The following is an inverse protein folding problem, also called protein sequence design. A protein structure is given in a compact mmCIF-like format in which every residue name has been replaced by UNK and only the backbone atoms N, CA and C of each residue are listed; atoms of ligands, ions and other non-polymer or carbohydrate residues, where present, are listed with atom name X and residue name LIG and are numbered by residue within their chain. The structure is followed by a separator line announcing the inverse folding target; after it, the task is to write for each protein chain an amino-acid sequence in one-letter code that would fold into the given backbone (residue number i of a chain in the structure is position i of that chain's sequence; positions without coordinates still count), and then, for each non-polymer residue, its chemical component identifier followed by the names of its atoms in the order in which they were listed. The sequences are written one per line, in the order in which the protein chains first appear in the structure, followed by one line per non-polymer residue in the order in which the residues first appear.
data_IF_684740712911
#
_entry.id   IF_684740712911
#
_cell.length_a   1.000
_cell.length_b   1.000
_cell.length_c   1.000
_cell.angle_alpha   90.00
_cell.angle_beta   90.00
_cell.angle_gamma   90.00
#
_symmetry.space_group_name_H-M   'P 1'
#
loop_
_entity.id
_entity.type
_entity.pdbx_description
1 polymer ?
#
# COMPACT_ATOMS: atom_id res chain seq x y z
N UNK A 1 -43.90 -9.48 -1.56
CA UNK A 1 -43.01 -8.68 -0.80
C UNK A 1 -41.89 -8.74 -1.69
N UNK A 2 -41.76 -7.36 -2.85
CA UNK A 2 -41.46 -7.51 -3.59
C UNK A 2 -39.99 -6.51 -3.43
N UNK A 3 -38.65 -6.92 -3.36
CA UNK A 3 -37.01 -6.13 -3.21
C UNK A 3 -37.23 -4.93 -3.18
N UNK A 4 -38.13 -4.08 -3.66
CA UNK A 4 -38.48 -2.73 -3.81
C UNK A 4 -38.97 -1.86 -2.66
N UNK A 5 -40.34 -2.46 -2.27
CA UNK A 5 -41.05 -2.31 -1.13
C UNK A 5 -39.92 -2.76 0.41
N UNK A 6 -39.17 -3.32 0.12
CA UNK A 6 -38.39 -3.39 1.52
C UNK A 6 -37.22 -2.87 1.46
N UNK A 7 -36.70 -2.23 0.47
CA UNK A 7 -36.01 -0.89 0.64
C UNK A 7 -36.61 0.09 0.95
N UNK A 8 -37.76 0.55 0.23
CA UNK A 8 -38.43 1.60 0.80
C UNK A 8 -38.80 1.84 1.94
N UNK A 9 -39.28 1.03 2.36
CA UNK A 9 -39.94 0.98 3.95
C UNK A 9 -38.68 0.59 5.25
N UNK A 10 -37.44 0.52 4.67
CA UNK A 10 -36.25 0.70 5.19
C UNK A 10 -35.48 2.00 5.64
N UNK A 11 -35.93 2.58 4.27
CA UNK A 11 -35.46 4.14 4.27
C UNK A 11 -36.49 4.82 5.27
N UNK A 12 -38.07 4.66 5.43
CA UNK A 12 -38.69 5.05 6.44
C UNK A 12 -38.84 5.19 7.76
N UNK A 13 -37.87 4.06 8.08
CA UNK A 13 -37.81 3.89 9.50
C UNK A 13 -36.62 4.39 10.25
N UNK A 14 -35.89 5.11 9.38
CA UNK A 14 -34.44 6.12 10.05
C UNK A 14 -34.69 7.63 9.96
N UNK A 15 -35.96 7.80 9.78
CA UNK A 15 -36.66 9.64 9.91
C UNK A 15 -37.37 9.84 10.99
N UNK A 16 -36.58 9.79 12.00
CA UNK A 16 -37.89 9.90 13.63
C UNK A 16 -36.91 9.69 14.59
N UNK A 17 -36.05 10.73 14.82
CA UNK A 17 -35.60 11.16 16.16
C UNK A 17 -34.10 12.33 16.13
N UNK A 18 -35.42 13.25 16.13
CA UNK A 18 -34.69 14.52 16.10
C UNK A 18 -34.33 15.07 18.28
N UNK A 19 -32.65 14.41 18.30
CA UNK A 19 -32.33 15.07 19.27
C UNK A 19 -31.42 15.76 19.30
N UNK A 20 -31.64 17.25 19.85
CA UNK A 20 -31.15 18.42 19.96
C UNK A 20 -30.06 18.27 21.01
N UNK A 21 -28.70 18.75 20.37
CA UNK A 21 -27.55 19.30 21.35
C UNK A 21 -26.56 17.94 22.29
N UNK A 22 -25.37 18.67 21.63
CA UNK A 22 -24.16 17.85 22.52
C UNK A 22 -23.47 16.67 22.39
N UNK A 23 -22.23 17.17 21.60
CA UNK A 23 -21.37 16.13 21.32
C UNK A 23 -20.24 15.73 20.14
N UNK A 24 -20.78 16.37 19.01
CA UNK A 24 -20.22 16.33 17.97
C UNK A 24 -18.72 17.52 17.72
N UNK A 25 -18.39 18.52 18.59
CA UNK A 25 -17.63 19.33 18.47
C UNK A 25 -15.91 18.82 18.93
N UNK A 26 -15.73 17.82 19.95
CA UNK A 26 -14.70 17.47 20.44
C UNK A 26 -13.67 16.57 19.94
N UNK A 27 -13.91 16.13 19.04
CA UNK A 27 -12.92 15.46 17.49
C UNK A 27 -12.02 16.28 17.05
N UNK A 28 -12.14 17.90 17.23
CA UNK A 28 -10.92 18.88 16.68
C UNK A 28 -10.54 19.38 17.58
N UNK A 29 -9.82 18.59 18.10
CA UNK A 29 -8.84 19.12 19.04
C UNK A 29 -7.24 19.43 18.80
N UNK A 30 -6.87 20.24 17.57
CA UNK A 30 -6.08 20.38 16.73
C UNK A 30 -4.57 20.60 17.59
N UNK A 31 -3.84 19.39 17.82
CA UNK A 31 -2.24 18.48 17.97
C UNK A 31 -1.90 19.30 16.44
N UNK A 32 -1.15 19.95 15.73
CA UNK A 32 -0.42 20.47 14.62
C UNK A 32 0.53 19.29 14.63
N UNK A 33 -0.52 18.27 14.46
CA UNK A 33 0.14 16.63 14.16
C UNK A 33 1.17 16.48 12.67
N UNK A 34 2.33 15.95 13.22
CA UNK A 34 3.44 15.67 11.71
C UNK A 34 1.85 15.12 10.53
N UNK A 35 2.28 15.73 9.45
CA UNK A 35 1.61 15.31 8.18
C UNK A 35 2.26 13.77 8.22
N UNK A 36 1.06 12.72 7.61
CA UNK A 36 1.14 11.48 7.36
C UNK A 36 1.37 11.44 6.12
N UNK A 37 2.40 10.88 5.82
CA UNK A 37 3.18 10.30 5.11
C UNK A 37 3.36 9.12 4.10
N UNK A 38 2.90 8.94 3.19
CA UNK A 38 2.86 7.50 2.00
C UNK A 38 3.88 7.14 1.37
N UNK A 39 4.53 6.53 1.59
CA UNK A 39 6.00 5.87 0.71
C UNK A 39 5.65 5.27 -0.49
N UNK A 40 5.95 5.68 -1.40
CA UNK A 40 5.69 4.52 -2.51
C UNK A 40 6.64 4.07 -3.27
N UNK A 41 6.74 2.69 -3.77
CA UNK A 41 8.27 2.44 -4.77
C UNK A 41 7.46 1.78 -5.93
N UNK A 42 8.21 2.83 -6.47
CA UNK A 42 7.93 2.41 -7.87
C UNK A 42 9.18 0.97 -8.77
N UNK A 43 8.96 0.40 -9.01
CA UNK A 43 9.06 -1.20 -9.35
C UNK A 43 9.40 -1.35 -10.90
N UNK A 44 8.98 -0.02 -11.52
CA UNK A 44 9.41 -0.14 -12.83
C UNK A 44 11.07 0.46 -13.69
N UNK A 45 11.96 -0.41 -14.45
CA UNK A 45 13.15 0.11 -14.37
C UNK A 45 13.03 1.08 -15.41
N UNK A 46 11.78 1.62 -15.77
CA UNK A 46 11.57 2.97 -16.36
C UNK A 46 11.37 4.17 -15.42
N UNK A 47 12.23 5.04 -14.97
CA UNK A 47 11.52 5.73 -14.07
C UNK A 47 10.18 6.86 -14.23
N UNK A 48 9.90 7.45 -15.59
CA UNK A 48 9.15 7.85 -16.10
C UNK A 48 8.06 6.91 -17.26
N UNK A 49 8.15 5.25 -16.47
CA UNK A 49 6.82 4.65 -17.36
C UNK A 49 5.53 4.55 -16.94
N UNK A 50 5.03 3.93 -17.58
CA UNK A 50 3.66 3.30 -17.09
C UNK A 50 2.92 3.33 -15.82
N UNK A 51 3.94 2.64 -14.93
CA UNK A 51 4.00 2.39 -13.07
C UNK A 51 4.52 3.94 -12.75
N UNK A 52 4.94 5.17 -13.35
CA UNK A 52 4.79 6.01 -12.75
C UNK A 52 4.08 7.20 -12.88
N UNK A 53 3.17 6.67 -14.05
CA UNK A 53 1.68 7.77 -14.39
C UNK A 53 0.87 7.15 -12.97
N UNK A 54 0.61 5.56 -12.97
CA UNK A 54 -0.20 5.31 -11.86
C UNK A 54 -0.12 6.12 -10.10
N UNK A 55 1.52 5.77 -9.56
CA UNK A 55 1.75 6.38 -8.53
C UNK A 55 1.68 8.25 -8.58
N UNK A 56 1.93 8.39 -9.80
CA UNK A 56 1.68 10.09 -9.75
C UNK A 56 0.19 10.43 -9.41
N UNK A 57 -0.41 9.65 -9.95
CA UNK A 57 -2.20 10.19 -9.72
C UNK A 57 -2.76 9.51 -8.70
N UNK A 58 -2.01 8.73 -7.82
CA UNK A 58 -2.04 8.42 -6.71
C UNK A 58 -1.69 9.54 -5.51
N UNK A 59 -0.33 10.05 -6.12
CA UNK A 59 0.37 10.86 -5.36
C UNK A 59 -0.66 12.35 -5.42
N UNK A 60 -0.90 12.34 -6.43
CA UNK A 60 -1.85 13.90 -6.24
C UNK A 60 -3.15 14.07 -5.96
N UNK A 61 -4.01 12.80 -5.80
CA UNK A 61 -5.09 12.33 -4.96
C UNK A 61 -4.69 12.48 -3.31
N UNK A 62 -3.71 11.98 -2.66
CA UNK A 62 -3.19 11.81 -1.42
C UNK A 62 -2.84 13.09 -1.24
N UNK A 63 -2.33 15.01 -1.87
CA UNK A 63 -2.19 15.68 -1.64
C UNK A 63 -3.48 16.32 -1.85
N UNK A 64 -4.19 16.36 -2.11
CA UNK A 64 -5.62 16.68 -2.10
C UNK A 64 -6.61 16.56 -0.76
N UNK A 65 -5.97 15.22 -0.45
CA UNK A 65 -6.82 14.64 0.89
C UNK A 65 -5.75 15.08 2.06
N UNK A 66 -4.65 16.16 1.81
CA UNK A 66 -3.83 16.75 2.63
C UNK A 66 -2.72 15.45 3.42
N UNK A 67 -2.29 14.46 2.77
CA UNK A 67 -1.60 13.45 2.71
C UNK A 67 -0.19 13.61 2.27
N UNK A 68 0.92 13.07 2.46
CA UNK A 68 1.92 13.82 1.90
C UNK A 68 2.65 12.15 1.40
N UNK A 69 3.04 12.40 0.22
CA UNK A 69 4.06 11.05 -0.56
C UNK A 69 5.22 11.51 -0.89
N UNK A 70 5.60 10.15 -0.80
CA UNK A 70 7.38 10.25 -1.11
C UNK A 70 7.53 8.73 -2.54
N UNK A 71 7.50 9.09 -3.70
CA UNK A 71 7.76 7.99 -4.80
C UNK A 71 9.46 7.68 -4.83
N UNK A 72 9.65 6.20 -4.63
CA UNK A 72 11.17 6.25 -4.68
C UNK A 72 11.16 5.49 -5.92
N UNK A 73 12.49 5.64 -6.79
CA UNK A 73 12.50 4.90 -8.14
C UNK A 73 13.50 3.65 -7.54
N UNK A 74 13.24 2.33 -8.16
CA UNK A 74 14.09 1.06 -7.32
C UNK A 74 15.01 1.43 -8.80
N UNK A 75 15.31 2.24 -9.82
CA UNK A 75 16.56 2.07 -10.53
C UNK A 75 16.28 0.64 -11.95
N UNK A 76 17.39 0.91 -12.62
CA UNK A 76 17.26 0.03 -13.92
C UNK A 76 18.83 -0.98 -13.35
N UNK A 77 18.95 -1.51 -12.23
CA UNK A 77 20.61 -1.46 -12.16
C UNK A 77 19.65 -2.95 -11.15
N UNK A 78 20.56 -3.83 -11.28
CA UNK A 78 20.33 -5.20 -10.83
C UNK A 78 20.05 -5.01 -9.22
N UNK A 79 19.63 -5.85 -8.93
CA UNK A 79 18.65 -5.95 -7.36
C UNK A 79 18.63 -7.22 -7.48
N UNK A 80 19.95 -8.17 -6.03
CA UNK A 80 20.00 -9.53 -5.79
C UNK A 80 18.57 -9.58 -4.54
N UNK A 81 18.36 -10.57 -4.81
CA UNK A 81 17.05 -11.55 -4.01
C UNK A 81 17.52 -12.06 -2.77
N UNK A 82 17.01 -12.06 -1.63
CA UNK A 82 17.13 -12.78 -0.70
C UNK A 82 18.08 -14.12 -0.39
N UNK A 83 19.47 -14.51 0.01
CA UNK A 83 19.82 -15.27 0.01
C UNK A 83 19.57 -15.98 1.64
N UNK A 84 19.04 -15.83 2.21
CA UNK A 84 18.47 -16.29 3.63
C UNK A 84 19.73 -16.47 4.59
N UNK A 85 20.64 -15.49 4.44
CA UNK A 85 22.17 -15.51 5.65
C UNK A 85 21.89 -15.03 6.69
N UNK A 86 21.28 -14.35 7.00
CA UNK A 86 20.79 -14.24 8.29
C UNK A 86 21.57 -13.04 9.01
N UNK A 87 22.24 -12.52 7.83
CA UNK A 87 23.01 -11.10 8.43
C UNK A 87 21.99 -10.46 8.60
N UNK A 88 21.23 -9.61 8.83
CA UNK A 88 20.29 -8.95 9.07
C UNK A 88 19.89 -9.08 10.87
N UNK A 89 19.62 -9.88 11.34
CA UNK A 89 19.87 -10.05 12.44
C UNK A 89 20.79 -9.85 13.81
N UNK A 90 22.06 -9.01 12.78
CA UNK A 90 23.23 -8.61 13.15
C UNK A 90 23.39 -7.28 12.99
N UNK A 91 22.48 -6.47 12.24
CA UNK A 91 22.45 -5.54 11.67
C UNK A 91 21.14 -4.98 11.80
N UNK A 92 20.46 -4.71 12.74
CA UNK A 92 18.90 -4.37 12.92
C UNK A 92 19.05 -3.34 12.06
N UNK A 93 17.56 -3.15 11.28
CA UNK A 93 17.02 -2.47 9.90
C UNK A 93 17.60 -2.46 8.64
N UNK A 94 18.62 -3.30 8.53
CA UNK A 94 19.27 -2.99 6.97
C UNK A 94 19.95 -4.31 7.05
N UNK A 95 19.84 -4.75 5.62
CA UNK A 95 20.12 -6.12 5.01
C UNK A 95 21.84 -5.80 5.19
N UNK A 96 22.65 -6.84 5.22
CA UNK A 96 24.42 -6.96 4.99
C UNK A 96 24.86 -6.65 3.64
N UNK A 97 23.83 -6.60 2.31
CA UNK A 97 24.30 -5.90 0.97
C UNK A 97 23.86 -5.00 1.02
N UNK A 98 24.40 -3.52 0.54
CA UNK A 98 24.59 -2.28 0.38
C UNK A 98 24.83 -1.83 -0.83
N UNK A 99 25.08 -2.64 -1.79
CA UNK A 99 25.44 -2.46 -3.23
C UNK A 99 24.20 -2.23 -4.17
N UNK A 100 22.79 -2.00 -3.53
CA UNK A 100 21.38 -1.56 -4.04
C UNK A 100 20.62 -0.73 -3.34
N UNK A 101 19.30 -0.68 -4.29
CA UNK A 101 18.55 0.46 -3.36
C UNK A 101 18.04 -0.17 -2.30
N UNK A 102 18.18 -0.96 -2.22
CA UNK A 102 17.15 -1.95 -0.76
C UNK A 102 17.67 -1.46 0.54
N UNK A 103 18.49 -1.07 1.17
CA UNK A 103 18.51 -0.56 2.59
C UNK A 103 18.37 1.26 2.28
N UNK A 104 18.21 2.13 1.35
CA UNK A 104 18.04 3.21 0.69
C UNK A 104 16.36 3.30 1.62
N UNK A 105 15.23 1.74 0.74
CA UNK A 105 14.25 1.95 1.01
C UNK A 105 13.80 1.39 2.39
N UNK A 106 14.29 0.94 2.67
CA UNK A 106 13.78 -0.55 4.29
C UNK A 106 14.04 1.21 4.99
N UNK A 107 15.03 1.76 5.16
CA UNK A 107 15.29 2.89 6.00
C UNK A 107 14.20 4.29 6.21
N UNK A 108 13.63 4.40 4.29
CA UNK A 108 11.80 4.90 4.82
C UNK A 108 10.96 4.06 5.47
N UNK A 109 11.47 3.00 6.19
CA UNK A 109 10.10 2.84 6.46
C UNK A 109 9.81 3.14 8.09
N UNK A 110 10.90 3.82 8.31
CA UNK A 110 10.29 4.42 10.05
C UNK A 110 9.76 5.61 9.97
N UNK A 111 9.84 6.54 8.38
CA UNK A 111 9.05 7.62 8.62
C UNK A 111 7.88 7.48 8.17
N UNK A 112 7.19 6.47 7.43
CA UNK A 112 5.88 6.20 6.21
C UNK A 112 5.49 6.10 7.28
N UNK A 113 4.00 6.28 7.15
CA UNK A 113 2.42 5.97 7.86
C UNK A 113 2.29 4.88 6.51
N UNK A 114 2.54 4.75 5.42
CA UNK A 114 1.40 3.65 4.59
C UNK A 114 2.54 3.02 3.85
N UNK A 115 2.66 2.41 3.38
CA UNK A 115 3.18 1.99 1.75
C UNK A 115 2.53 1.25 0.34
N UNK A 116 2.64 1.80 -0.68
CA UNK A 116 1.97 1.52 -1.89
C UNK A 116 3.41 1.09 -2.93
N UNK A 117 3.29 0.09 -3.68
CA UNK A 117 3.91 -1.04 -4.32
C UNK A 117 3.34 -1.12 -6.11
N UNK A 118 3.93 0.11 -6.61
CA UNK A 118 3.75 -0.24 -7.63
C UNK A 118 4.99 -1.19 -8.91
N UNK A 119 4.11 -1.72 -9.25
CA UNK A 119 5.54 -2.83 -10.55
C UNK A 119 4.72 -3.07 -12.19
N UNK A 120 5.13 -3.11 -13.11
CA UNK A 120 5.06 -3.31 -14.12
C UNK A 120 5.55 -4.88 -14.36
N UNK A 121 3.75 -5.22 -15.21
CA UNK A 121 3.82 -6.89 -15.35
C UNK A 121 4.74 -7.39 -16.41
N UNK A 122 5.44 -8.33 -16.34
CA UNK A 122 6.57 -8.89 -16.99
C UNK A 122 6.20 -10.85 -16.77
N UNK A 123 5.80 -11.37 -17.90
CA UNK A 123 5.63 -12.60 -17.93
C UNK A 123 4.51 -13.38 -16.84
N UNK A 124 3.22 -12.63 -16.57
CA UNK A 124 2.31 -12.38 -15.82
C UNK A 124 2.39 -12.61 -14.42
N UNK A 125 4.23 -12.41 -14.12
CA UNK A 125 4.57 -11.62 -12.83
C UNK A 125 4.82 -10.03 -12.32
N UNK A 126 5.06 -9.68 -11.50
CA UNK A 126 6.26 -8.11 -11.07
C UNK A 126 7.39 -8.20 -11.50
N UNK A 127 7.76 -7.04 -11.50
CA UNK A 127 9.24 -7.27 -11.57
C UNK A 127 9.77 -7.82 -10.90
N UNK A 128 11.09 -9.07 -11.00
CA UNK A 128 11.27 -9.53 -10.17
C UNK A 128 12.57 -8.77 -9.13
N UNK A 129 13.11 -7.30 -9.96
CA UNK A 129 13.71 -6.54 -8.80
C UNK A 129 13.49 -6.06 -7.88
N UNK A 130 11.89 -5.66 -8.16
CA UNK A 130 10.73 -5.37 -6.90
C UNK A 130 10.41 -5.86 -5.99
N UNK A 131 10.54 -7.14 -6.03
CA UNK A 131 10.08 -8.46 -5.32
C UNK A 131 11.67 -8.72 -4.25
N UNK A 132 12.66 -8.32 -5.01
CA UNK A 132 14.07 -8.78 -4.66
C UNK A 132 13.94 -7.61 -3.18
N UNK A 133 13.94 -6.26 -3.64
CA UNK A 133 13.91 -5.14 -2.83
C UNK A 133 12.75 -5.60 -1.55
N UNK A 134 11.30 -5.84 -2.02
CA UNK A 134 11.02 -6.26 -0.80
C UNK A 134 10.64 -7.18 0.26
N UNK A 135 11.30 -8.65 -0.69
CA UNK A 135 11.75 -9.41 0.39
C UNK A 135 12.99 -9.26 1.60
N UNK A 136 14.00 -8.70 0.57
CA UNK A 136 14.90 -8.22 1.52
C UNK A 136 14.63 -7.02 2.80
N UNK A 137 14.24 -5.47 2.24
CA UNK A 137 13.61 -4.27 3.04
C UNK A 137 12.32 -5.56 4.44
N UNK A 138 11.96 -6.21 3.92
CA UNK A 138 10.98 -6.69 5.21
C UNK A 138 11.57 -7.62 5.92
N UNK A 139 12.52 -8.60 5.44
CA UNK A 139 13.56 -9.12 6.22
C UNK A 139 14.40 -8.55 7.42
N UNK A 140 14.93 -7.19 6.52
CA UNK A 140 15.91 -6.96 7.27
C UNK A 140 15.30 -5.21 8.16
N UNK A 141 14.08 -4.91 7.76
CA UNK A 141 13.46 -3.38 8.78
C UNK A 141 11.91 -3.76 8.50
N UNK A 142 11.32 -4.90 8.30
CA UNK A 142 9.87 -5.32 8.49
C UNK A 142 9.51 -4.75 9.86
N UNK A 143 9.73 -4.53 10.70
CA UNK A 143 9.56 -3.99 12.31
C UNK A 143 8.86 -2.49 11.84
N UNK A 144 9.54 -1.91 11.06
CA UNK A 144 9.52 -0.45 11.11
C UNK A 144 8.01 -0.54 10.27
N UNK A 145 7.43 -1.20 9.11
CA UNK A 145 6.58 -1.28 8.52
C UNK A 145 5.31 -1.79 9.21
N UNK A 146 5.60 -2.75 9.43
CA UNK A 146 4.43 -3.52 10.18
C UNK A 146 3.00 -3.16 10.95
N UNK A 147 1.94 -3.27 10.65
CA UNK A 147 0.78 -3.12 10.95
C UNK A 147 0.43 -1.67 10.13
N UNK A 148 1.12 -1.33 9.49
CA UNK A 148 0.60 -0.19 8.51
C UNK A 148 0.19 -0.26 7.49
N UNK A 149 -0.87 0.44 7.03
CA UNK A 149 -1.62 0.26 6.01
C UNK A 149 -0.87 0.12 4.70
N UNK A 150 -1.26 -0.82 3.72
CA UNK A 150 -0.21 -1.28 2.40
C UNK A 150 -1.41 -1.61 1.33
N UNK A 151 -0.80 -1.10 0.04
CA UNK A 151 -1.71 -1.78 -1.25
C UNK A 151 -0.89 -1.86 -2.44
N UNK A 152 -0.86 -2.79 -3.30
CA UNK A 152 -0.05 -2.82 -4.73
C UNK A 152 -1.01 -2.53 -6.06
N UNK A 153 -0.10 -1.94 -6.47
CA UNK A 153 -0.64 -1.40 -8.10
C UNK A 153 -0.02 -2.26 -8.74
N UNK A 154 -0.37 -2.88 -9.84
CA UNK A 154 -0.14 -4.09 -11.09
C UNK A 154 -0.76 -2.82 -12.60
N UNK A 155 0.61 -2.54 -12.89
CA UNK A 155 0.83 -1.77 -14.62
C UNK A 155 1.00 -2.71 -16.08
N UNK A 156 0.01 -3.22 -16.41
CA UNK A 156 0.36 -3.90 -17.77
C UNK A 156 -0.75 -3.93 -18.80
N UNK A 157 0.19 -4.08 -20.30
CA UNK A 157 -0.52 -4.25 -21.42
C UNK A 157 -1.47 -4.67 -21.25
N UNK A 158 -2.18 -5.79 -21.30
CA UNK A 158 -2.65 -6.77 -21.41
C UNK A 158 -3.28 -7.75 -20.33
N UNK A 159 -2.28 -9.15 -19.90
CA UNK A 159 -2.77 -9.95 -18.88
C UNK A 159 -1.49 -10.00 -17.92
N UNK A 160 -2.01 -10.62 -17.00
CA UNK A 160 -0.99 -11.26 -16.06
C UNK A 160 -0.89 -9.98 -14.72
N UNK A 161 -1.89 -9.06 -15.07
CA UNK A 161 -2.27 -7.93 -13.71
C UNK A 161 -2.46 -8.70 -12.09
N UNK A 162 -3.65 -9.25 -12.76
CA UNK A 162 -4.31 -10.24 -11.55
C UNK A 162 -2.93 -11.02 -10.18
N UNK A 163 -2.52 -11.71 -11.23
CA UNK A 163 -1.59 -12.36 -10.75
C UNK A 163 -0.29 -11.59 -9.83
N UNK A 164 0.06 -10.75 -10.48
CA UNK A 164 1.20 -9.63 -10.32
C UNK A 164 0.40 -8.76 -8.86
N UNK A 165 -0.75 -8.26 -9.29
CA UNK A 165 -1.51 -7.65 -7.71
C UNK A 165 -1.62 -8.77 -6.36
N UNK A 166 -1.95 -10.07 -6.88
CA UNK A 166 -1.65 -10.78 -5.93
C UNK A 166 -0.47 -10.94 -5.34
N UNK A 167 0.61 -11.42 -5.96
CA UNK A 167 2.04 -11.69 -5.66
C UNK A 167 2.61 -10.29 -4.88
N UNK A 168 2.42 -9.15 -5.18
CA UNK A 168 2.70 -8.12 -4.15
C UNK A 168 1.89 -8.02 -3.40
N UNK A 169 0.59 -8.40 -2.59
CA UNK A 169 -0.22 -8.24 -1.82
C UNK A 169 0.14 -9.14 -0.55
N UNK A 170 0.34 -10.23 -1.21
CA UNK A 170 1.11 -11.52 -0.21
C UNK A 170 2.02 -10.89 0.95
N UNK A 171 3.15 -10.11 0.87
CA UNK A 171 4.40 -10.07 1.46
C UNK A 171 3.40 -8.86 3.20
N UNK A 172 2.57 -8.44 2.50
CA UNK A 172 1.90 -7.28 3.02
C UNK A 172 0.77 -7.97 4.50
N UNK A 173 -0.15 -8.95 3.88
CA UNK A 173 -0.37 -9.60 4.79
C UNK A 173 0.47 -10.18 5.78
N UNK A 174 1.66 -10.92 5.44
CA UNK A 174 2.66 -11.45 6.64
C UNK A 174 2.99 -10.73 7.44
N UNK A 175 2.94 -9.76 6.45
CA UNK A 175 3.57 -8.08 7.94
C UNK A 175 2.40 -7.91 8.60
N UNK A 176 1.57 -8.44 8.36
CA UNK A 176 -0.11 -7.58 9.28
C UNK A 176 -0.08 -6.50 9.14
N UNK A 177 -0.06 -5.83 7.86
CA UNK A 177 -0.43 -4.60 7.08
C UNK A 177 -2.22 -4.61 6.63
N UNK A 178 -2.59 -4.19 7.05
CA UNK A 178 -4.21 -3.69 6.14
C UNK A 178 -3.95 -3.38 4.48
N UNK A 179 -4.72 -4.51 4.13
CA UNK A 179 -4.30 -4.49 2.38
C UNK A 179 -5.38 -3.07 2.33
N UNK A 180 -5.28 -2.10 1.60
CA UNK A 180 -6.37 -1.35 1.29
C UNK A 180 -6.48 -1.26 -0.24
N UNK A 181 -8.01 -1.84 -0.85
CA UNK A 181 -8.35 -1.43 -2.16
C UNK A 181 -9.03 -0.14 -2.23
N UNK A 182 -9.24 -0.59 -3.36
CA UNK A 182 -9.79 0.55 -4.33
C UNK A 182 -11.37 0.73 -5.05
N UNK A 183 -12.02 0.92 -6.08
CA UNK A 183 -13.22 0.51 -6.34
C UNK A 183 -13.15 -0.91 -7.32
N UNK A 184 -12.04 -1.19 -8.03
CA UNK A 184 -11.69 -2.70 -8.35
C UNK A 184 -9.99 -3.05 -7.75
N UNK A 185 -9.87 -4.16 -8.61
CA UNK A 185 -8.35 -4.19 -8.41
C UNK A 185 -7.36 -2.67 -8.61
N UNK A 186 -6.43 -2.72 -8.08
CA UNK A 186 -5.49 -1.64 -8.37
C UNK A 186 -4.57 -1.88 -9.39
N UNK A 187 -5.37 -1.71 -11.05
CA UNK A 187 -5.01 -1.99 -12.30
C UNK A 187 -5.29 -0.87 -13.30
N UNK A 188 -3.99 -0.28 -13.93
CA UNK A 188 -3.53 0.35 -14.72
C UNK A 188 -3.54 -0.34 -15.78
N UNK A 189 -3.33 -0.31 -17.42
CA UNK A 189 -3.32 -0.88 -18.53
C UNK A 189 -2.50 0.58 -19.34
N UNK A 190 -1.52 -0.13 -19.83
CA UNK A 190 -0.39 0.68 -20.84
C UNK A 190 0.17 0.09 -21.48
N UNK A 191 0.90 -0.14 -22.45
CA UNK A 191 1.75 -0.23 -23.36
C UNK A 191 3.21 0.18 -23.78
N UNK A 192 2.63 1.12 -24.50
CA UNK A 192 4.04 2.57 -24.59
C UNK A 192 4.07 2.86 -23.58
N UNK A 193 5.61 3.85 -23.70
CA UNK A 193 5.20 4.95 -22.74
C UNK A 193 4.02 6.19 -22.56
N UNK A 194 3.42 6.27 -21.74
CA UNK A 194 2.58 7.34 -21.36
C UNK A 194 1.29 6.62 -21.77
N UNK A 195 0.93 5.56 -22.63
CA UNK A 195 -0.42 5.34 -22.51
C UNK A 195 -1.53 5.03 -21.26
N UNK A 196 -0.74 4.52 -19.84
CA UNK A 196 -1.54 4.87 -19.13
C UNK A 196 -2.12 5.79 -18.22
N UNK A 197 -1.57 7.11 -18.87
CA UNK A 197 -2.30 8.44 -18.86
C UNK A 197 -3.94 8.39 -20.13
N UNK A 198 -4.26 7.20 -20.42
CA UNK A 198 -5.23 6.96 -21.29
C UNK A 198 -6.27 6.05 -20.91
N UNK A 199 -6.30 5.34 -19.97
CA UNK A 199 -6.73 4.29 -19.26
C UNK A 199 -7.72 4.96 -18.44
N UNK A 200 -8.96 5.92 -18.14
CA UNK A 200 -9.71 6.30 -17.59
C UNK A 200 -9.87 5.86 -16.47
N UNK A 201 -10.71 4.60 -16.30
CA UNK A 201 -10.92 4.06 -15.53
C UNK A 201 -10.00 3.47 -14.22
N UNK A 202 -8.51 2.69 -14.69
CA UNK A 202 -7.55 2.83 -14.17
C UNK A 202 -7.15 3.94 -13.07
N UNK A 203 -6.98 5.38 -13.80
CA UNK A 203 -6.69 6.21 -13.41
C UNK A 203 -7.79 6.47 -11.85
N UNK A 204 -8.97 6.68 -12.36
CA UNK A 204 -10.39 6.52 -11.58
C UNK A 204 -10.28 5.62 -10.09
N UNK A 205 -9.72 4.71 -10.37
CA UNK A 205 -9.48 3.13 -9.65
C UNK A 205 -8.09 3.99 -8.95
N UNK A 206 -6.71 3.95 -9.33
CA UNK A 206 -5.67 4.83 -8.56
C UNK A 206 -6.57 6.71 -8.12
N UNK A 207 -6.88 6.76 -7.56
CA UNK A 207 -8.00 8.00 -7.07
C UNK A 207 -8.67 7.70 -5.60
N UNK A 208 -9.12 6.44 -6.70
CA UNK A 208 -10.22 5.64 -4.99
C UNK A 208 -9.35 4.93 -3.91
N UNK A 209 -7.83 4.73 -4.31
CA UNK A 209 -7.19 3.81 -3.92
C UNK A 209 -6.44 5.16 -3.00
N UNK A 210 -6.02 6.12 -3.19
CA UNK A 210 -6.08 7.14 -2.67
C UNK A 210 -6.85 7.64 -1.30
N UNK A 211 -7.64 8.11 -1.64
CA UNK A 211 -8.95 8.33 -1.01
C UNK A 211 -9.48 7.20 0.38
N UNK A 212 -9.62 5.79 -0.29
CA UNK A 212 -9.54 4.98 0.58
C UNK A 212 -8.39 5.04 1.98
N UNK A 213 -7.29 5.18 0.76
CA UNK A 213 -5.93 4.90 2.00
C UNK A 213 -5.59 6.27 2.74
N UNK A 214 -6.21 7.68 2.63
CA UNK A 214 -6.30 8.61 3.01
C UNK A 214 -7.39 8.69 4.28
N UNK A 215 -8.77 8.02 3.82
CA UNK A 215 -9.54 7.97 4.69
C UNK A 215 -8.77 6.83 5.92
N UNK A 216 -8.27 5.88 5.83
CA UNK A 216 -7.64 4.53 6.51
C UNK A 216 -6.72 5.06 7.74
N UNK A 217 -5.32 5.97 6.86
CA UNK A 217 -5.29 6.73 7.53
C UNK A 217 -5.42 7.65 8.95
N UNK A 218 -6.41 8.63 8.43
CA UNK A 218 -6.93 9.38 9.28
C UNK A 218 -7.80 8.72 10.23
N UNK A 219 -9.36 7.57 10.19
CA UNK A 219 -9.58 7.08 11.08
C UNK A 219 -8.83 6.41 12.20
N UNK A 220 -7.78 5.62 12.10
CA UNK A 220 -6.52 5.06 12.71
C UNK A 220 -5.75 6.19 13.57
N UNK A 221 -5.79 7.51 13.02
CA UNK A 221 -4.73 8.34 13.66
C UNK A 221 -3.24 7.95 13.16
N UNK A 222 -3.14 7.23 12.19
CA UNK A 222 -1.73 6.82 11.53
C UNK A 222 -1.16 5.65 12.00
N UNK A 223 -2.00 5.43 13.46
CA UNK A 223 -1.87 4.13 14.34
C UNK A 223 -1.38 2.56 13.48
N UNK A 224 -0.43 1.94 13.38
CA UNK A 224 -0.30 0.52 12.89
C UNK A 224 -1.42 -0.31 13.51
N UNK A 225 -1.84 -1.34 12.46
CA UNK A 225 -2.28 -2.44 13.11
C UNK A 225 -2.22 -3.02 14.42
N UNK A 226 -2.73 -3.86 15.35
CA UNK A 226 -2.55 -4.21 16.75
C UNK A 226 -1.70 -5.40 16.77
N UNK A 227 -1.97 -6.10 15.52
CA UNK A 227 -1.34 -7.14 15.26
C UNK A 227 -1.98 -8.67 16.60
N UNK A 228 -0.86 -9.23 17.10
CA UNK A 228 -1.32 -10.27 17.84
C UNK A 228 -1.77 -9.79 19.40
N UNK A 229 -1.54 -8.46 19.76
CA UNK A 229 -1.12 -8.20 20.89
C UNK A 229 -0.62 -9.18 21.64
N UNK A 230 -1.03 -9.23 23.10
CA UNK A 230 -0.47 -9.79 23.94
C UNK A 230 -0.18 -11.20 24.23
N UNK A 231 -0.68 -11.73 22.93
CA UNK A 231 -0.42 -13.51 23.03
C UNK A 231 1.27 -13.70 22.71
N UNK A 232 1.56 -14.91 23.27
CA UNK A 232 2.82 -14.86 22.70
C UNK A 232 2.65 -16.08 21.67
N UNK A 233 3.86 -15.86 21.02
CA UNK A 233 4.16 -16.59 19.77
C UNK A 233 4.39 -17.93 20.00
N UNK A 234 3.21 -18.50 19.36
CA UNK A 234 3.28 -20.18 19.21
C UNK A 234 3.55 -20.60 17.62
N UNK A 235 4.92 -21.24 17.39
CA UNK A 235 5.60 -21.26 16.32
C UNK A 235 4.81 -22.65 15.88
N UNK A 236 4.68 -22.99 14.41
CA UNK A 236 4.50 -24.10 14.28
C UNK A 236 5.28 -25.02 14.09
N UNK A 237 4.94 -26.57 14.77
CA UNK A 237 6.52 -27.41 15.58
C UNK A 237 5.93 -28.79 14.42
N UNK A 238 6.29 -29.06 13.27
CA UNK A 238 5.88 -30.11 13.06
C UNK A 238 6.60 -31.07 12.71
N UNK A 239 8.72 -30.79 12.99
CA UNK A 239 9.38 -31.75 13.17
C UNK A 239 9.77 -31.20 14.78
N UNK A 240 9.99 -32.50 15.12
CA UNK A 240 10.06 -32.63 16.44
C UNK A 240 11.46 -33.32 16.29
#
# INVERSE_FOLDING_TARGET
MDRRDFIEKSALAAGGALLAGTGVEALANDKKGKTMKVLMINGSPHQQGNTAVALDEIAKQLKVNGIDSEIVWIGNKAVRGCIACGGCSRNPGKCVFDDDICNRISEKFAEADALIVGSPVYYGQPNGAVLSVIQRAFYSNGASISGKPAAAVAVCRRGGATASFETLNMPFQMMNMPVVGSQYWNILYGAAPGQASLDTEGLQTMRALANNMSWLLKATGGKPAPGRADEPWRGMNFIR
#
